data_IF_517038703504
#
_entry.id   IF_517038703504
#
_cell.length_a   1.000
_cell.length_b   1.000
_cell.length_c   1.000
_cell.angle_alpha   90.00
_cell.angle_beta   90.00
_cell.angle_gamma   90.00
#
_symmetry.space_group_name_H-M   'P 1'
#
loop_
_entity.id
_entity.type
_entity.pdbx_description
1 polymer ?
#
# COMPACT_ATOMS: atom_id res chain seq x y z
N UNK A 1 -25.92 -47.00 23.99
CA UNK A 1 -26.79 -45.74 24.78
C UNK A 1 -25.68 -45.02 24.93
N UNK A 2 -26.72 -43.58 25.11
CA UNK A 2 -25.88 -42.27 25.07
C UNK A 2 -25.39 -42.22 26.07
N UNK A 3 -23.92 -41.62 26.70
CA UNK A 3 -23.51 -41.06 27.97
C UNK A 3 -23.72 -40.24 28.20
N UNK A 4 -24.44 -39.24 27.57
CA UNK A 4 -24.72 -37.78 27.92
C UNK A 4 -26.10 -38.23 28.61
N UNK A 5 -26.32 -36.83 29.88
CA UNK A 5 -27.66 -36.66 30.32
C UNK A 5 -28.56 -36.25 29.72
N UNK A 6 -27.97 -35.11 28.45
CA UNK A 6 -28.64 -34.21 28.12
C UNK A 6 -29.12 -35.32 26.74
N UNK A 7 -30.78 -34.95 26.93
CA UNK A 7 -30.94 -35.34 25.22
C UNK A 7 -31.03 -34.65 24.25
N UNK A 8 -31.18 -34.65 22.95
CA UNK A 8 -31.33 -34.24 21.53
C UNK A 8 -32.72 -33.64 21.95
N UNK A 9 -32.69 -32.12 22.05
CA UNK A 9 -33.72 -31.53 21.77
C UNK A 9 -34.88 -32.04 20.39
N UNK A 10 -35.97 -31.65 20.35
CA UNK A 10 -36.98 -31.95 19.73
C UNK A 10 -37.70 -31.22 19.05
N UNK A 11 -37.78 -30.82 17.29
CA UNK A 11 -38.17 -30.04 16.52
C UNK A 11 -39.72 -29.82 16.45
N UNK A 12 -40.30 -30.41 17.18
CA UNK A 12 -41.39 -30.38 17.31
C UNK A 12 -42.14 -29.21 17.86
N UNK A 13 -42.76 -28.55 17.57
CA UNK A 13 -43.31 -27.33 17.83
C UNK A 13 -42.98 -25.98 17.75
N UNK A 14 -41.89 -26.14 16.76
CA UNK A 14 -41.31 -24.81 15.97
C UNK A 14 -42.39 -24.47 15.51
N UNK A 15 -42.38 -22.80 15.08
CA UNK A 15 -43.08 -21.83 14.34
C UNK A 15 -42.23 -21.51 13.32
N UNK A 16 -42.48 -21.97 11.81
CA UNK A 16 -42.02 -21.49 10.63
C UNK A 16 -43.07 -19.95 10.38
N UNK A 17 -42.21 -19.59 9.36
CA UNK A 17 -42.78 -18.40 8.34
C UNK A 17 -42.90 -18.07 7.49
N UNK A 18 -43.17 -17.40 6.25
CA UNK A 18 -43.54 -17.27 4.71
C UNK A 18 -42.12 -16.22 4.78
N UNK A 19 -41.51 -16.85 4.05
CA UNK A 19 -40.35 -16.05 3.25
C UNK A 19 -40.94 -14.45 2.86
N UNK A 20 -41.97 -14.19 2.31
CA UNK A 20 -42.45 -13.34 1.70
C UNK A 20 -42.64 -12.09 3.04
N UNK A 21 -43.02 -12.83 4.48
CA UNK A 21 -43.48 -11.73 5.51
C UNK A 21 -41.96 -11.26 5.90
N UNK A 22 -40.96 -11.97 5.70
CA UNK A 22 -39.68 -11.60 6.08
C UNK A 22 -38.82 -10.62 5.57
N UNK A 23 -38.57 -9.71 6.49
CA UNK A 23 -37.30 -8.59 5.56
C UNK A 23 -36.11 -9.43 5.41
N UNK A 24 -35.64 -9.22 3.76
CA UNK A 24 -34.67 -9.84 3.37
C UNK A 24 -33.54 -8.10 3.27
N UNK A 25 -32.08 -8.61 3.27
CA UNK A 25 -31.08 -7.77 3.37
C UNK A 25 -30.50 -7.96 1.97
N UNK A 26 -31.05 -8.79 1.08
CA UNK A 26 -30.59 -8.76 -0.88
C UNK A 26 -31.53 -8.47 -1.76
N UNK A 27 -31.43 -7.92 -2.64
CA UNK A 27 -32.96 -7.60 -3.64
C UNK A 27 -31.76 -7.63 -4.81
N UNK A 28 -32.61 -8.49 -6.23
CA UNK A 28 -32.03 -8.60 -7.34
C UNK A 28 -31.27 -7.00 -8.03
N UNK A 29 -31.57 -5.85 -7.54
CA UNK A 29 -31.02 -4.85 -7.52
C UNK A 29 -29.40 -4.94 -7.19
N UNK A 30 -29.52 -5.84 -6.35
CA UNK A 30 -27.75 -6.01 -5.82
C UNK A 30 -27.08 -6.85 -7.29
N UNK A 31 -27.34 -7.35 -7.68
CA UNK A 31 -27.26 -8.70 -8.49
C UNK A 31 -25.98 -7.75 -9.37
N UNK A 32 -25.00 -8.34 -10.06
CA UNK A 32 -24.42 -7.86 -11.05
C UNK A 32 -25.36 -7.91 -12.62
N UNK A 33 -24.64 -7.18 -13.51
CA UNK A 33 -24.77 -7.21 -14.57
C UNK A 33 -23.71 -8.12 -15.74
N UNK A 34 -24.21 -8.89 -16.66
CA UNK A 34 -23.17 -9.48 -17.71
C UNK A 34 -22.43 -8.57 -18.21
N UNK A 35 -21.41 -8.32 -18.74
CA UNK A 35 -20.70 -7.33 -18.88
C UNK A 35 -20.61 -7.72 -20.54
N UNK A 36 -20.63 -6.60 -21.27
CA UNK A 36 -20.43 -6.38 -22.79
C UNK A 36 -18.93 -6.24 -23.17
N UNK A 37 -18.13 -7.34 -23.77
CA UNK A 37 -17.04 -6.71 -24.46
C UNK A 37 -16.76 -5.76 -25.14
N UNK A 38 -17.25 -4.78 -25.55
CA UNK A 38 -17.31 -4.16 -26.50
C UNK A 38 -17.47 -2.31 -25.25
N UNK A 39 -18.11 -2.67 -24.54
CA UNK A 39 -17.85 -1.39 -23.70
C UNK A 39 -16.74 -1.27 -22.65
N UNK A 40 -16.57 -0.04 -22.10
CA UNK A 40 -15.76 0.55 -21.10
C UNK A 40 -15.33 -0.44 -20.36
N UNK A 41 -14.26 0.15 -19.44
CA UNK A 41 -13.59 -0.37 -18.25
C UNK A 41 -14.80 0.15 -16.61
N UNK A 42 -15.01 1.19 -17.28
CA UNK A 42 -15.92 2.08 -15.99
C UNK A 42 -17.47 0.93 -16.45
N UNK A 43 -17.76 0.92 -17.30
CA UNK A 43 -19.15 0.46 -17.61
C UNK A 43 -18.75 -1.67 -16.73
N UNK A 44 -17.61 -2.30 -17.24
CA UNK A 44 -17.09 -3.05 -16.17
C UNK A 44 -17.54 -3.00 -14.85
N UNK A 45 -16.97 -2.14 -14.40
CA UNK A 45 -17.06 -1.68 -12.81
C UNK A 45 -18.34 -1.85 -12.44
N UNK A 46 -18.48 -1.29 -12.94
CA UNK A 46 -20.33 -1.05 -12.75
C UNK A 46 -21.29 -2.15 -13.18
N UNK A 47 -21.00 -2.71 -13.88
CA UNK A 47 -21.71 -4.23 -13.43
C UNK A 47 -21.25 -4.80 -13.05
N UNK A 48 -20.40 -4.99 -11.75
CA UNK A 48 -20.21 -6.13 -10.71
C UNK A 48 -21.07 -5.53 -9.57
N UNK A 49 -21.69 -6.43 -8.49
CA UNK A 49 -22.97 -6.69 -7.84
C UNK A 49 -22.33 -5.65 -6.54
N UNK A 50 -23.95 -4.85 -6.69
CA UNK A 50 -23.69 -3.32 -5.50
C UNK A 50 -23.99 -3.94 -4.03
N UNK A 51 -22.97 -5.44 -3.65
CA UNK A 51 -22.96 -6.37 -2.17
C UNK A 51 -21.10 -5.91 -1.71
N UNK A 52 -21.43 -6.05 -0.75
CA UNK A 52 -19.95 -5.92 0.03
C UNK A 52 -19.13 -5.60 -0.95
N UNK A 53 -17.98 -6.71 -1.18
CA UNK A 53 -16.77 -5.79 -1.58
C UNK A 53 -16.90 -5.38 -3.24
N UNK A 54 -17.85 -5.75 -3.66
CA UNK A 54 -18.32 -4.99 -5.17
C UNK A 54 -19.13 -3.41 -4.49
N UNK A 55 -19.61 -3.53 -4.12
CA UNK A 55 -20.56 -2.04 -3.33
C UNK A 55 -19.22 -1.13 -2.63
N UNK A 56 -18.33 -2.05 -1.71
CA UNK A 56 -16.74 -1.21 -0.93
C UNK A 56 -16.19 -0.81 -2.40
N UNK A 57 -15.62 -1.28 -3.21
CA UNK A 57 -14.66 -0.93 -4.47
C UNK A 57 -15.60 0.11 -4.94
N UNK A 58 -16.49 0.39 -5.65
CA UNK A 58 -17.15 1.36 -6.33
C UNK A 58 -17.22 2.60 -5.25
N UNK A 59 -17.59 2.50 -4.39
CA UNK A 59 -17.47 3.48 -3.15
C UNK A 59 -15.82 4.46 -2.80
N UNK A 60 -14.79 3.23 -2.57
CA UNK A 60 -13.54 3.61 -2.89
C UNK A 60 -13.09 4.24 -4.37
N UNK A 61 -13.49 3.65 -5.15
CA UNK A 61 -13.41 4.60 -6.58
C UNK A 61 -13.78 5.60 -6.58
N UNK A 62 -15.00 6.44 -5.99
CA UNK A 62 -15.73 7.08 -6.32
C UNK A 62 -14.64 7.79 -4.76
N UNK A 63 -14.09 7.62 -3.87
CA UNK A 63 -13.59 8.88 -2.92
C UNK A 63 -12.22 9.74 -3.81
N UNK A 64 -11.89 7.82 -4.09
CA UNK A 64 -10.29 8.58 -5.17
C UNK A 64 -10.53 9.54 -6.13
N UNK A 65 -11.46 9.45 -7.02
CA UNK A 65 -11.94 10.25 -7.24
C UNK A 65 -12.16 11.93 -7.22
N UNK A 66 -13.52 11.69 -5.76
CA UNK A 66 -13.32 13.12 -5.90
C UNK A 66 -11.78 13.77 -4.70
N UNK A 67 -11.17 12.83 -4.19
CA UNK A 67 -9.58 13.24 -3.07
C UNK A 67 -9.08 14.01 -4.48
N UNK A 68 -8.77 13.46 -6.02
CA UNK A 68 -8.25 14.01 -6.91
C UNK A 68 -9.30 15.30 -7.50
N UNK A 69 -9.92 15.08 -7.53
CA UNK A 69 -10.80 17.01 -8.01
C UNK A 69 -10.55 17.61 -7.20
N UNK A 70 -10.49 17.60 -5.73
CA UNK A 70 -10.33 18.67 -4.84
C UNK A 70 -9.08 18.81 -4.67
N UNK A 71 -8.00 18.07 -5.63
CA UNK A 71 -6.11 18.43 -5.01
C UNK A 71 -6.26 18.11 -3.76
N UNK A 72 -6.62 16.79 -3.29
CA UNK A 72 -6.37 16.38 -1.86
C UNK A 72 -5.43 14.71 -2.28
N UNK A 73 -4.81 14.91 -0.78
CA UNK A 73 -3.44 13.81 -0.68
C UNK A 73 -4.09 12.63 -1.22
N UNK A 74 -3.29 11.80 -1.64
CA UNK A 74 -3.48 10.18 -2.25
C UNK A 74 -2.02 9.68 -2.24
N UNK A 75 -2.13 9.12 -0.82
CA UNK A 75 -0.92 8.36 -0.45
C UNK A 75 -0.73 7.18 -0.75
N UNK A 76 -0.01 6.01 -1.11
CA UNK A 76 0.63 4.82 -1.37
C UNK A 76 1.76 4.78 -0.32
N UNK A 77 0.98 3.64 0.55
CA UNK A 77 2.36 2.92 1.20
C UNK A 77 2.27 1.68 0.93
N UNK A 78 3.24 1.06 0.05
CA UNK A 78 4.10 0.10 -0.66
C UNK A 78 5.16 -1.09 0.41
N UNK A 79 4.33 -1.96 -0.01
CA UNK A 79 5.12 -3.15 1.00
C UNK A 79 6.04 -3.76 -0.28
N UNK A 80 7.22 -4.22 -0.47
CA UNK A 80 8.02 -4.63 -1.76
C UNK A 80 7.69 -5.69 -2.79
N UNK A 81 6.96 -6.46 -2.16
CA UNK A 81 6.42 -7.47 -3.09
C UNK A 81 5.68 -6.91 -4.40
N UNK A 82 4.95 -5.42 -3.87
CA UNK A 82 4.08 -4.46 -5.27
C UNK A 82 5.56 -4.56 -6.36
N UNK A 83 6.66 -4.12 -6.05
CA UNK A 83 7.90 -3.91 -6.81
C UNK A 83 7.98 -4.95 -7.64
N UNK A 84 8.09 -6.30 -6.43
CA UNK A 84 8.80 -7.76 -7.10
C UNK A 84 7.67 -8.52 -8.25
N UNK A 85 6.56 -7.40 -8.00
CA UNK A 85 6.21 -8.69 -8.92
C UNK A 85 5.22 -7.90 -10.05
N UNK A 86 6.03 -6.97 -10.41
CA UNK A 86 6.45 -5.88 -11.79
C UNK A 86 5.41 -4.83 -11.71
N UNK A 87 4.86 -4.19 -10.27
CA UNK A 87 3.80 -3.07 -10.73
C UNK A 87 4.16 -1.50 -10.76
N UNK A 88 5.76 -1.72 -10.89
CA UNK A 88 6.07 -0.32 -11.05
C UNK A 88 5.59 0.41 -12.46
N UNK A 89 5.63 -0.05 -14.08
CA UNK A 89 4.65 0.57 -14.71
C UNK A 89 3.10 1.65 -14.31
N UNK A 90 2.87 0.75 -13.68
CA UNK A 90 1.26 0.90 -13.07
C UNK A 90 1.18 2.30 -12.43
N UNK A 91 2.28 1.81 -11.08
CA UNK A 91 2.29 3.09 -10.25
C UNK A 91 2.89 4.31 -10.83
N UNK A 92 4.27 4.10 -11.59
CA UNK A 92 4.58 4.48 -13.16
C UNK A 92 3.15 5.96 -13.52
N UNK A 93 2.84 5.40 -14.08
CA UNK A 93 1.45 6.33 -15.08
C UNK A 93 0.19 6.51 -13.49
N UNK A 94 0.04 5.26 -12.74
CA UNK A 94 -0.78 6.66 -11.55
C UNK A 94 -0.18 7.64 -11.13
N UNK A 95 0.89 7.45 -10.50
CA UNK A 95 1.90 9.26 -10.37
C UNK A 95 1.46 10.06 -11.81
N UNK A 96 1.82 9.58 -12.79
CA UNK A 96 1.84 10.91 -14.10
C UNK A 96 0.46 11.33 -14.04
N UNK A 97 -0.38 10.43 -13.73
CA UNK A 97 -1.62 10.84 -13.64
C UNK A 97 -2.61 11.57 -12.29
N UNK A 98 -1.58 11.92 -11.71
CA UNK A 98 -2.11 12.21 -9.98
C UNK A 98 -2.98 11.54 -9.15
N UNK A 99 -2.86 10.48 -9.52
CA UNK A 99 -3.46 9.19 -8.64
C UNK A 99 -2.87 9.00 -7.31
N UNK A 100 -1.42 8.76 -7.15
CA UNK A 100 -0.81 9.13 -6.33
C UNK A 100 0.25 10.30 -6.15
N UNK A 101 0.25 11.14 -5.24
CA UNK A 101 1.01 12.06 -4.93
C UNK A 101 1.68 12.06 -3.79
N UNK A 102 2.19 10.90 -3.06
CA UNK A 102 3.11 10.43 -2.25
C UNK A 102 3.49 8.86 -2.26
N UNK A 103 4.35 8.13 -1.91
CA UNK A 103 4.78 7.13 -1.73
C UNK A 103 5.31 6.52 -0.12
N UNK A 104 5.30 5.93 0.47
CA UNK A 104 5.97 5.17 1.41
C UNK A 104 6.25 4.05 1.64
N UNK A 105 7.74 3.65 1.90
CA UNK A 105 7.92 2.14 1.28
C UNK A 105 8.37 1.98 2.93
N UNK A 106 8.76 0.72 2.69
CA UNK A 106 9.77 -0.57 3.73
C UNK A 106 11.22 -0.46 2.56
N UNK A 107 11.91 -0.52 3.71
CA UNK A 107 13.25 -0.56 3.44
C UNK A 107 13.59 -1.67 2.01
N UNK A 108 13.43 -2.56 2.30
CA UNK A 108 13.01 -3.54 0.97
C UNK A 108 12.61 -3.20 -0.44
N UNK A 109 11.84 -2.10 -0.56
CA UNK A 109 11.03 -1.32 -1.35
C UNK A 109 12.42 -0.33 -2.03
N UNK A 110 13.63 -0.19 -1.77
CA UNK A 110 14.31 0.66 -2.09
C UNK A 110 15.47 -0.38 -2.91
N UNK A 111 15.71 -1.76 -2.37
CA UNK A 111 16.64 -2.48 -2.58
C UNK A 111 16.11 -3.07 -4.10
N UNK A 112 14.35 -3.73 -4.03
CA UNK A 112 14.19 -4.38 -5.25
C UNK A 112 13.99 -3.35 -6.33
N UNK A 113 13.62 -2.11 -6.35
CA UNK A 113 13.45 -0.63 -7.12
C UNK A 113 15.16 -0.94 -7.66
N UNK A 114 15.89 -0.78 -7.04
CA UNK A 114 17.20 -0.48 -7.03
C UNK A 114 17.72 -1.44 -8.00
N UNK A 115 17.81 -2.76 -8.08
CA UNK A 115 17.76 -3.69 -8.52
C UNK A 115 17.10 -3.60 -10.01
N UNK A 116 15.84 -3.45 -9.84
CA UNK A 116 15.35 -3.14 -11.18
C UNK A 116 16.06 -1.79 -12.13
N UNK A 117 16.22 -0.97 -11.30
CA UNK A 117 16.56 -0.02 -12.30
C UNK A 117 18.41 -0.26 -12.72
N UNK A 118 19.15 -0.64 -12.40
CA UNK A 118 20.35 -1.21 -12.40
C UNK A 118 20.85 -2.35 -13.30
N UNK A 119 19.99 -3.35 -13.08
CA UNK A 119 20.12 -5.26 -13.47
C UNK A 119 19.00 -5.15 -14.32
N UNK A 120 17.36 -4.68 -14.10
CA UNK A 120 16.11 -4.85 -15.22
C UNK A 120 15.88 -6.26 -14.50
N UNK A 121 16.04 -6.82 -13.24
CA UNK A 121 15.78 -7.92 -12.72
C UNK A 121 15.67 -8.15 -11.28
N UNK A 122 15.41 -8.88 -10.08
CA UNK A 122 14.98 -8.33 -8.75
C UNK A 122 14.77 -9.85 -8.47
N UNK A 123 14.92 -10.18 -6.94
CA UNK A 123 14.52 -11.37 -6.58
C UNK A 123 15.47 -12.50 -6.24
N UNK A 124 16.60 -12.60 -5.93
CA UNK A 124 17.56 -13.90 -5.67
C UNK A 124 16.46 -14.82 -5.48
N UNK A 125 17.16 -16.02 -5.55
CA UNK A 125 16.68 -17.38 -4.95
C UNK A 125 16.72 -17.32 -3.23
N UNK A 126 15.88 -16.78 -2.52
CA UNK A 126 16.12 -16.75 -1.17
C UNK A 126 16.76 -18.26 -0.77
N UNK A 127 16.19 -19.55 -0.34
CA UNK A 127 16.03 -20.10 0.15
C UNK A 127 17.31 -20.82 -0.39
N UNK A 128 18.05 -21.25 -1.74
CA UNK A 128 19.10 -21.53 -2.00
C UNK A 128 19.96 -20.55 -1.64
N UNK A 129 20.01 -19.40 -1.59
CA UNK A 129 21.13 -18.31 -1.12
C UNK A 129 21.27 -18.47 0.23
N UNK A 130 20.18 -18.64 1.39
CA UNK A 130 20.47 -18.65 2.80
C UNK A 130 21.22 -19.46 3.05
N UNK A 131 20.97 -20.73 2.24
CA UNK A 131 21.54 -22.10 2.72
C UNK A 131 23.29 -21.87 2.53
N UNK A 132 23.72 -20.88 1.55
CA UNK A 132 25.14 -21.34 1.53
C UNK A 132 25.65 -19.83 1.67
N UNK A 133 24.68 -18.99 2.94
CA UNK A 133 25.31 -17.74 3.70
C UNK A 133 25.56 -16.59 2.51
N UNK A 134 24.97 -16.78 1.45
CA UNK A 134 25.26 -15.57 -0.11
C UNK A 134 24.00 -14.43 -0.03
N UNK A 135 22.69 -14.49 1.03
CA UNK A 135 21.67 -13.89 0.55
C UNK A 135 21.85 -12.85 0.65
N UNK A 136 21.87 -11.97 -0.10
CA UNK A 136 21.69 -10.02 -0.14
C UNK A 136 23.07 -9.69 -0.08
N UNK A 137 24.04 -10.92 -0.59
CA UNK A 137 25.56 -10.07 -0.96
C UNK A 137 26.23 -10.01 -2.29
N UNK A 138 24.91 -9.29 -3.01
CA UNK A 138 25.19 -8.74 -4.26
C UNK A 138 25.65 -7.01 -3.44
N UNK A 139 27.17 -7.09 -4.43
CA UNK A 139 28.17 -5.76 -4.29
C UNK A 139 27.54 -4.68 -4.96
N UNK A 140 27.18 -4.38 -5.90
CA UNK A 140 26.53 -3.28 -6.05
C UNK A 140 25.15 -2.44 -5.33
N UNK A 141 24.57 -3.87 -5.35
CA UNK A 141 23.00 -3.44 -4.13
C UNK A 141 23.47 -2.74 -2.83
N UNK A 142 24.35 -3.63 -2.14
CA UNK A 142 24.66 -3.47 -0.74
C UNK A 142 25.40 -1.95 -0.74
N UNK A 143 26.65 -1.66 -1.71
CA UNK A 143 27.99 -0.75 -1.88
C UNK A 143 27.21 0.84 -2.07
N UNK A 144 26.35 0.50 -3.01
CA UNK A 144 25.53 1.62 -4.07
C UNK A 144 24.21 2.63 -2.74
N UNK A 145 23.44 1.50 -2.27
CA UNK A 145 22.68 1.87 -1.69
C UNK A 145 22.93 2.44 -0.22
N UNK A 146 24.15 1.83 0.32
CA UNK A 146 24.63 2.67 1.66
C UNK A 146 25.27 4.29 1.04
N UNK A 147 26.00 4.00 0.33
CA UNK A 147 27.32 5.25 0.31
C UNK A 147 25.79 6.49 -0.15
N UNK A 148 24.82 6.13 -1.29
CA UNK A 148 23.52 7.21 -0.86
C UNK A 148 22.86 7.34 0.27
N UNK A 149 22.59 6.69 1.36
CA UNK A 149 22.04 6.71 2.49
C UNK A 149 23.03 7.21 3.14
N UNK A 150 24.27 7.28 3.02
CA UNK A 150 24.99 7.88 3.95
C UNK A 150 25.47 9.66 3.57
N UNK A 151 25.42 10.00 1.91
CA UNK A 151 25.50 11.11 1.29
C UNK A 151 24.44 12.10 1.65
N UNK A 152 22.92 11.10 1.62
CA UNK A 152 21.89 11.81 2.07
C UNK A 152 21.78 12.11 3.19
N UNK A 153 22.31 11.75 4.39
CA UNK A 153 21.79 11.86 5.74
C UNK A 153 23.02 12.96 5.78
N UNK A 154 24.08 12.89 5.20
CA UNK A 154 25.29 14.29 5.51
C UNK A 154 24.52 15.00 4.80
N UNK A 155 23.43 15.21 3.70
CA UNK A 155 23.35 16.11 2.93
C UNK A 155 21.56 16.72 3.21
N UNK A 156 21.42 16.60 4.89
CA UNK A 156 19.87 16.54 5.48
C UNK A 156 18.82 15.82 4.40
N UNK A 157 19.24 14.66 3.70
CA UNK A 157 17.89 14.08 2.70
C UNK A 157 17.09 13.16 3.83
N UNK A 158 15.91 12.83 3.04
CA UNK A 158 15.40 11.40 3.84
C UNK A 158 15.94 10.36 2.88
N UNK A 159 15.75 9.35 3.28
CA UNK A 159 16.23 7.67 2.58
C UNK A 159 15.81 7.61 1.25
N UNK A 160 14.12 8.04 1.71
CA UNK A 160 13.26 7.89 0.10
C UNK A 160 13.97 9.02 -1.10
N UNK A 161 14.37 10.09 -0.64
CA UNK A 161 14.81 11.40 -1.24
C UNK A 161 16.35 10.67 -2.07
N UNK A 162 16.67 10.53 -0.98
CA UNK A 162 18.27 10.30 -1.19
C UNK A 162 18.57 8.59 -2.28
N UNK A 163 17.89 7.79 -2.27
CA UNK A 163 18.06 7.11 -3.36
C UNK A 163 16.92 7.54 -4.00
N UNK A 164 16.24 8.38 -4.72
CA UNK A 164 15.86 8.26 -5.09
C UNK A 164 16.42 9.46 -6.55
N UNK A 165 17.21 10.37 -6.26
CA UNK A 165 17.73 11.24 -6.31
C UNK A 165 19.35 10.09 -6.85
N UNK A 166 19.94 9.32 -6.34
CA UNK A 166 21.24 8.37 -6.53
C UNK A 166 20.59 7.83 -8.02
N UNK A 167 19.52 7.59 -8.25
CA UNK A 167 18.92 6.03 -9.30
C UNK A 167 18.26 7.60 -10.20
N UNK A 168 18.13 8.51 -10.16
CA UNK A 168 17.46 9.31 -11.50
C UNK A 168 18.43 9.76 -12.09
N UNK A 169 19.90 10.38 -11.39
CA UNK A 169 21.31 10.80 -11.82
C UNK A 169 21.99 9.90 -12.46
N UNK A 170 21.42 8.45 -12.23
CA UNK A 170 22.11 7.67 -12.67
C UNK A 170 22.24 7.46 -14.13
N UNK A 171 23.19 6.50 -14.97
CA UNK A 171 23.43 6.35 -16.18
C UNK A 171 22.68 4.64 -16.49
N UNK A 172 21.88 4.53 -15.33
CA UNK A 172 21.54 2.20 -15.51
C UNK A 172 20.60 2.67 -16.16
N UNK A 173 20.79 1.40 -16.75
CA UNK A 173 19.83 0.88 -18.04
C UNK A 173 18.64 0.73 -17.96
N UNK A 174 17.96 0.54 -17.10
CA UNK A 174 16.51 0.61 -16.71
C UNK A 174 16.10 1.17 -15.83
N UNK A 175 16.26 2.34 -15.62
CA UNK A 175 16.21 3.41 -14.60
C UNK A 175 14.62 4.31 -15.22
N UNK A 176 14.14 4.04 -16.26
CA UNK A 176 12.98 4.51 -16.39
C UNK A 176 12.15 3.59 -16.31
N UNK A 177 12.55 2.06 -15.58
CA UNK A 177 11.36 1.35 -14.72
C UNK A 177 11.23 1.14 -13.18
N UNK A 178 12.52 2.31 -12.59
CA UNK A 178 12.48 2.57 -11.38
C UNK A 178 11.35 3.34 -10.86
N UNK A 179 10.60 3.20 -9.66
CA UNK A 179 9.74 4.03 -9.22
C UNK A 179 9.95 5.29 -8.61
N UNK A 180 11.13 4.98 -7.77
CA UNK A 180 11.76 5.68 -7.27
C UNK A 180 12.72 7.25 -8.16
N UNK A 181 13.00 6.58 -9.79
CA UNK A 181 13.72 7.64 -10.38
C UNK A 181 12.57 8.52 -11.05
N UNK A 182 10.84 7.64 -11.12
CA UNK A 182 10.24 8.06 -11.65
C UNK A 182 9.49 9.46 -10.42
N UNK A 183 9.44 9.02 -9.21
CA UNK A 183 9.00 9.89 -8.35
C UNK A 183 9.85 10.84 -8.04
N UNK A 184 10.79 10.87 -8.09
CA UNK A 184 12.12 12.46 -8.48
C UNK A 184 11.90 12.87 -9.78
N UNK A 185 11.51 12.45 -10.49
CA UNK A 185 11.30 13.21 -11.81
C UNK A 185 9.71 14.04 -11.61
N UNK A 186 8.87 13.88 -11.18
CA UNK A 186 7.49 13.92 -11.50
C UNK A 186 7.61 14.87 -9.52
N UNK A 187 8.46 14.89 -9.01
CA UNK A 187 8.45 15.97 -7.51
C UNK A 187 7.47 15.22 -6.88
N UNK A 188 7.11 14.12 -6.94
CA UNK A 188 6.01 13.07 -5.34
C UNK A 188 7.57 12.70 -4.99
N UNK A 189 7.10 13.26 -3.16
CA UNK A 189 7.88 12.67 -2.19
C UNK A 189 7.47 11.41 -2.29
N UNK A 190 8.74 10.88 -1.88
CA UNK A 190 8.69 9.13 -1.11
C UNK A 190 9.70 9.11 0.22
N UNK A 191 8.81 8.62 1.41
CA UNK A 191 9.27 8.21 2.38
C UNK A 191 9.83 7.05 2.63
N UNK A 192 11.03 6.36 2.76
CA UNK A 192 11.11 5.18 3.40
C UNK A 192 11.28 4.84 5.05
N UNK A 193 10.62 3.99 5.58
CA UNK A 193 10.66 3.19 6.51
C UNK A 193 11.35 2.11 7.27
N UNK A 194 12.60 2.13 7.64
CA UNK A 194 13.31 0.96 7.83
C UNK A 194 12.81 0.23 9.12
N UNK A 195 13.29 -1.05 9.16
CA UNK A 195 13.15 -1.87 10.68
C UNK A 195 14.88 -2.37 10.44
N UNK A 196 15.35 -2.05 11.02
CA UNK A 196 17.59 -2.40 11.76
C UNK A 196 17.17 -3.62 11.74
N UNK A 197 17.69 -4.46 10.95
CA UNK A 197 17.99 -5.72 10.37
C UNK A 197 16.86 -6.77 9.78
N UNK A 198 16.33 -6.00 9.04
CA UNK A 198 15.09 -7.12 7.89
C UNK A 198 15.22 -6.79 7.08
N UNK A 199 16.72 -5.87 5.87
CA UNK A 199 17.06 -5.17 5.33
C UNK A 199 18.72 -5.97 4.77
N UNK A 200 18.88 -6.45 3.55
CA UNK A 200 20.05 -7.09 2.83
C UNK A 200 21.06 -6.25 2.79
N UNK A 201 20.99 -4.84 2.95
CA UNK A 201 21.62 -3.55 2.99
C UNK A 201 22.29 -3.56 4.26
N UNK A 202 21.98 -3.79 5.62
CA UNK A 202 22.19 -3.74 6.99
C UNK A 202 23.42 -4.60 7.37
N UNK A 203 23.48 -5.73 6.63
CA UNK A 203 24.49 -6.64 7.56
C UNK A 203 25.80 -6.31 6.41
N UNK A 204 25.71 -5.05 5.61
CA UNK A 204 27.04 -4.71 4.59
C UNK A 204 28.31 -3.77 5.12
N UNK A 205 29.17 -4.22 4.80
CA UNK A 205 30.66 -3.69 5.91
C UNK A 205 29.78 -2.13 5.76
N UNK A 206 29.57 -1.45 4.30
CA UNK A 206 29.58 -0.26 4.60
C UNK A 206 28.34 0.48 5.14
N UNK A 207 27.29 -0.39 5.92
CA UNK A 207 26.29 0.30 6.85
C UNK A 207 27.05 1.76 7.57
N UNK A 208 26.67 2.40 7.51
CA UNK A 208 26.64 3.78 9.27
C UNK A 208 25.20 3.48 9.16
N UNK A 209 24.76 2.84 10.62
CA UNK A 209 23.92 2.97 11.54
C UNK A 209 22.92 4.00 11.74
N UNK A 210 24.10 5.41 12.20
CA UNK A 210 23.47 6.79 12.20
C UNK A 210 22.48 7.46 11.12
N UNK A 211 23.47 7.08 9.88
CA UNK A 211 22.77 7.51 8.28
C UNK A 211 21.82 6.96 8.37
N UNK A 212 21.60 5.85 8.71
CA UNK A 212 19.96 5.27 8.53
C UNK A 212 19.37 5.22 9.27
N UNK A 213 19.60 5.38 10.40
CA UNK A 213 18.71 6.00 11.31
C UNK A 213 18.17 7.69 11.57
N UNK A 214 18.99 8.15 11.16
CA UNK A 214 19.14 9.78 10.60
C UNK A 214 17.97 9.93 9.49
N UNK A 215 18.27 8.90 8.52
CA UNK A 215 17.80 9.54 7.14
C UNK A 215 16.22 8.43 7.31
N UNK A 216 15.84 8.07 8.22
CA UNK A 216 14.51 7.47 7.86
C UNK A 216 13.53 7.82 9.72
N UNK A 217 14.68 8.21 10.13
CA UNK A 217 13.61 9.22 11.31
C UNK A 217 13.14 10.90 10.60
N UNK A 218 14.30 11.17 9.42
CA UNK A 218 13.89 12.55 8.83
C UNK A 218 12.41 12.06 7.78
N UNK A 219 12.73 10.48 7.01
CA UNK A 219 11.37 10.18 6.48
C UNK A 219 9.79 10.21 7.24
N UNK A 220 10.37 9.49 8.78
CA UNK A 220 8.95 9.18 9.47
C UNK A 220 8.35 11.12 9.56
N UNK A 221 9.48 12.10 9.78
CA UNK A 221 8.65 13.66 10.00
C UNK A 221 8.09 14.45 8.88
N UNK A 222 8.84 13.80 7.43
CA UNK A 222 8.00 14.28 6.30
C UNK A 222 6.78 13.39 5.77
N UNK A 223 6.45 12.21 6.63
CA UNK A 223 5.85 11.54 6.30
C UNK A 223 4.32 11.85 6.92
N UNK A 224 4.55 12.38 8.17
CA UNK A 224 3.87 13.72 9.52
C UNK A 224 3.17 14.57 8.47
N UNK A 225 3.64 14.75 8.16
CA UNK A 225 3.59 16.25 6.75
C UNK A 225 2.47 15.88 6.10
N UNK A 226 3.11 15.36 5.39
CA UNK A 226 2.38 14.53 4.44
C UNK A 226 0.53 14.14 4.71
N UNK A 227 0.78 12.88 6.13
CA UNK A 227 -1.04 12.89 6.30
C UNK A 227 -1.78 14.01 6.81
N UNK A 228 -1.27 15.31 6.85
CA UNK A 228 -2.15 16.58 7.57
C UNK A 228 -3.02 16.84 6.32
N UNK A 229 -2.19 16.50 4.68
CA UNK A 229 -2.64 16.85 3.75
C UNK A 229 -3.90 15.77 3.10
N UNK A 230 -4.26 14.70 4.07
CA UNK A 230 -5.12 13.72 4.40
C UNK A 230 -6.68 14.21 4.72
N UNK A 231 -6.71 15.88 5.18
CA UNK A 231 -7.74 15.93 6.24
C UNK A 231 -8.80 16.68 5.06
N UNK A 232 -9.81 16.37 5.03
CA UNK A 232 -11.20 17.10 4.37
C UNK A 232 -11.20 16.22 3.02
N UNK A 233 -10.62 15.16 2.79
CA UNK A 233 -11.06 14.11 1.47
C UNK A 233 -10.00 13.58 1.28
N UNK A 234 -8.35 13.92 1.66
CA UNK A 234 -7.84 12.86 1.31
C UNK A 234 -8.03 11.43 1.38
N UNK A 235 -7.12 10.12 0.71
CA UNK A 235 -6.85 8.76 0.88
C UNK A 235 -5.78 8.53 1.06
N UNK A 236 -5.29 6.95 1.82
CA UNK A 236 -4.33 6.85 2.22
C UNK A 236 -4.81 5.17 1.60
N UNK A 237 -3.39 4.60 1.35
CA UNK A 237 -3.64 2.93 0.62
C UNK A 237 -2.51 2.45 1.25
N UNK A 238 -3.01 1.49 1.85
CA UNK A 238 -1.35 0.84 2.38
C UNK A 238 -1.75 -0.63 1.21
N UNK A 239 -1.21 -1.05 0.79
CA UNK A 239 -0.54 -2.32 0.06
C UNK A 239 0.14 -3.39 0.08
N UNK A 240 0.34 -4.38 0.69
CA UNK A 240 1.23 -5.56 0.69
C UNK A 240 2.55 -5.35 1.86
N UNK A 241 1.90 -4.03 2.83
CA UNK A 241 2.69 -4.39 4.02
C UNK A 241 2.09 -4.29 5.04
N UNK A 242 2.03 -5.47 5.86
CA UNK A 242 1.60 -6.22 6.89
C UNK A 242 1.97 -5.34 8.54
N UNK A 243 3.27 -5.13 8.36
CA UNK A 243 3.31 -4.40 9.96
C UNK A 243 3.98 -3.01 9.92
N UNK A 244 5.04 -3.10 9.16
CA UNK A 244 6.18 -1.50 9.12
C UNK A 244 5.41 -0.54 9.22
N UNK A 245 4.60 -0.15 7.50
CA UNK A 245 4.00 1.02 6.82
C UNK A 245 2.31 0.91 7.76
N UNK A 246 1.60 -0.04 8.51
CA UNK A 246 0.76 0.16 8.97
C UNK A 246 0.82 0.77 10.37
N UNK A 247 2.01 0.09 11.19
CA UNK A 247 2.56 1.10 12.18
C UNK A 247 3.10 2.32 12.69
N UNK A 248 3.53 2.36 11.42
CA UNK A 248 3.93 3.85 11.02
C UNK A 248 3.30 4.89 10.44
N UNK A 249 2.36 4.59 9.94
CA UNK A 249 0.78 5.27 10.23
C UNK A 249 0.33 5.61 10.77
N UNK A 250 -0.43 4.74 11.93
CA UNK A 250 -0.87 5.07 12.75
C UNK A 250 -0.09 6.25 14.33
N UNK A 251 1.29 5.74 13.92
CA UNK A 251 2.10 6.85 14.84
C UNK A 251 2.57 8.09 14.30
N UNK A 252 2.37 8.20 12.55
CA UNK A 252 2.49 9.54 12.21
C UNK A 252 1.30 9.76 12.25
N UNK A 253 0.26 9.62 12.29
CA UNK A 253 -1.40 10.14 12.18
C UNK A 253 -1.50 10.65 13.68
N UNK A 254 -1.06 10.16 14.34
CA UNK A 254 -1.52 10.52 15.88
C UNK A 254 -0.38 11.56 16.11
N UNK A 255 1.11 11.50 15.63
CA UNK A 255 1.52 12.81 15.44
C UNK A 255 1.10 14.29 15.21
N UNK A 256 0.22 14.16 13.63
CA UNK A 256 -0.13 14.86 12.77
C UNK A 256 -1.92 15.99 13.51
N UNK A 257 -2.07 14.46 14.35
CA UNK A 257 -3.13 15.05 14.79
C UNK A 257 -2.87 16.24 16.21
N UNK A 258 -1.80 15.62 17.00
CA UNK A 258 -1.49 16.15 17.93
C UNK A 258 -0.76 17.56 17.81
N UNK A 259 -0.44 17.91 16.48
CA UNK A 259 0.24 19.11 16.19
C UNK A 259 -0.88 20.11 15.64
N UNK A 260 -1.57 19.72 14.98
CA UNK A 260 -2.81 20.28 13.98
C UNK A 260 -4.08 20.20 14.17
N UNK A 261 -4.48 19.58 15.67
CA UNK A 261 -6.08 19.29 16.37
C UNK A 261 -6.77 18.65 15.66
N UNK A 262 -6.63 18.74 14.28
CA UNK A 262 -7.85 17.97 12.98
C UNK A 262 -7.33 17.53 11.50
N UNK A 263 -7.01 15.82 12.26
CA UNK A 263 -6.71 15.07 10.20
C UNK A 263 -7.61 13.83 10.94
N UNK A 264 -9.40 14.67 10.18
CA UNK A 264 -10.32 13.60 9.78
C UNK A 264 -10.67 13.76 8.66
N UNK A 265 -11.83 13.16 8.51
CA UNK A 265 -12.41 13.12 6.70
C UNK A 265 -12.19 12.80 5.69
N UNK A 266 -11.05 11.76 6.07
CA UNK A 266 -10.21 10.93 4.99
C UNK A 266 -10.28 9.13 4.93
N UNK A 267 -10.56 8.74 3.55
CA UNK A 267 -10.64 7.62 4.01
C UNK A 267 -9.16 6.79 3.76
N UNK A 268 -9.23 5.26 3.75
CA UNK A 268 -8.15 4.29 3.72
C UNK A 268 -8.40 3.17 3.13
N UNK A 269 -7.37 2.51 2.66
CA UNK A 269 -7.41 1.22 2.05
C UNK A 269 -6.80 0.39 2.12
N UNK A 270 -6.52 -1.10 2.34
CA UNK A 270 -6.12 -1.77 2.71
C UNK A 270 -6.18 -2.73 1.11
N UNK A 271 -4.64 -3.14 0.69
CA UNK A 271 -4.84 -4.40 -0.58
C UNK A 271 -3.71 -5.19 -0.05
N UNK A 272 -4.13 -6.32 0.58
CA UNK A 272 -3.31 -7.78 0.37
C UNK A 272 -4.01 -8.95 0.36
N UNK A 273 -3.11 -9.82 0.31
CA UNK A 273 -3.32 -11.82 -0.32
C UNK A 273 -4.24 -11.72 0.85
N UNK A 274 -4.20 -11.50 1.97
CA UNK A 274 -4.97 -12.08 3.04
C UNK A 274 -5.78 -11.25 4.24
N UNK A 275 -5.81 -11.61 4.95
CA UNK A 275 -6.91 -10.52 6.21
C UNK A 275 -5.96 -10.69 7.48
N UNK A 276 -5.38 -9.12 7.57
CA UNK A 276 -3.94 -9.09 8.92
C UNK A 276 -4.19 -8.62 10.01
N UNK A 277 -3.76 -8.92 11.16
CA UNK A 277 -4.58 -8.11 12.37
C UNK A 277 -4.14 -6.48 12.02
N UNK A 278 -2.85 -5.90 11.64
CA UNK A 278 -2.45 -5.00 11.69
C UNK A 278 -2.41 -3.85 10.76
N UNK A 279 -2.73 -4.19 9.63
CA UNK A 279 -3.31 -3.33 8.84
C UNK A 279 -5.03 -3.30 8.74
N UNK A 280 -5.84 -4.12 9.29
CA UNK A 280 -7.24 -3.83 9.56
C UNK A 280 -7.27 -2.97 10.99
N UNK A 281 -6.88 -2.96 11.64
CA UNK A 281 -6.66 -2.29 13.03
C UNK A 281 -6.54 -0.80 13.12
N UNK A 282 -4.89 -1.00 12.47
CA UNK A 282 -3.96 0.83 11.75
C UNK A 282 -4.41 1.36 10.72
N UNK A 283 -5.08 0.88 9.55
CA UNK A 283 -5.49 1.15 8.56
C UNK A 283 -6.69 1.74 8.52
N UNK A 284 -7.61 0.78 8.74
CA UNK A 284 -9.21 0.22 8.14
C UNK A 284 -9.91 1.31 9.40
N UNK A 285 -9.70 0.82 10.73
CA UNK A 285 -10.82 0.65 11.77
C UNK A 285 -10.00 1.61 12.51
N UNK A 286 -9.26 2.07 13.39
CA UNK A 286 -8.63 3.10 14.76
C UNK A 286 -8.34 4.34 14.00
N UNK A 287 -7.81 4.76 12.57
CA UNK A 287 -7.48 5.63 12.25
C UNK A 287 -8.14 6.92 11.65
N UNK A 288 -9.51 6.23 11.41
CA UNK A 288 -10.97 6.64 11.36
C UNK A 288 -11.91 7.03 12.47
N UNK A 289 -12.13 8.40 12.67
CA UNK A 289 -13.50 9.17 13.36
C UNK A 289 -14.74 8.67 12.49
N UNK A 290 -15.35 9.40 13.28
CA UNK A 290 -16.72 9.18 12.66
C UNK A 290 -17.31 9.71 11.00
N UNK A 291 -16.47 10.44 10.58
CA UNK A 291 -16.42 10.75 9.25
C UNK A 291 -15.52 10.18 8.01
N UNK A 292 -14.85 9.09 8.43
CA UNK A 292 -13.82 8.46 7.60
C UNK A 292 -14.45 7.53 7.29
N UNK A 293 -13.68 7.00 6.44
CA UNK A 293 -14.49 5.27 5.75
C UNK A 293 -13.05 4.16 5.27
N UNK A 294 -13.12 3.29 6.01
CA UNK A 294 -12.12 2.14 5.62
C UNK A 294 -12.50 1.20 4.84
N UNK A 295 -11.33 0.89 3.96
CA UNK A 295 -11.90 -0.43 3.22
C UNK A 295 -10.91 -1.66 3.12
N UNK A 296 -10.94 -2.61 2.98
CA UNK A 296 -10.22 -4.05 3.06
C UNK A 296 -10.30 -4.54 2.01
N UNK A 297 -9.25 -4.86 0.69
CA UNK A 297 -9.76 -5.88 -0.36
C UNK A 297 -8.55 -7.09 -0.39
N UNK A 298 -9.27 -8.01 -0.64
CA UNK A 298 -8.32 -9.49 -0.69
C UNK A 298 -8.46 -9.98 -1.65
N UNK A 299 -7.01 -9.83 -2.37
CA UNK A 299 -6.42 -10.30 -3.30
C UNK A 299 -5.11 -10.16 -3.73
N UNK A 300 -4.60 -10.56 -5.28
CA UNK A 300 -3.07 -10.65 -5.42
C UNK A 300 -2.69 -9.45 -6.26
N UNK A 301 -1.70 -8.53 -5.85
CA UNK A 301 -1.46 -6.88 -5.99
C UNK A 301 -1.45 -7.36 -7.44
N UNK A 302 -0.92 -8.05 -8.19
CA UNK A 302 -0.79 -7.94 -9.68
C UNK A 302 -2.03 -7.81 -10.51
N UNK A 303 -3.00 -8.29 -9.81
CA UNK A 303 -4.32 -8.23 -10.39
C UNK A 303 -5.01 -7.15 -9.93
N UNK A 304 -5.11 -6.94 -8.72
CA UNK A 304 -5.94 -6.12 -7.75
C UNK A 304 -5.58 -4.67 -8.11
N UNK A 305 -3.81 -4.19 -7.87
CA UNK A 305 -3.62 -3.23 -8.31
C UNK A 305 -3.81 -2.42 -9.57
N UNK A 306 -3.71 -3.22 -10.83
CA UNK A 306 -4.37 -3.21 -12.39
C UNK A 306 -5.25 -2.80 -12.35
N UNK A 307 -6.30 -3.75 -11.83
CA UNK A 307 -7.49 -3.40 -11.41
C UNK A 307 -8.33 -2.10 -11.23
N UNK A 308 -7.69 -1.66 -10.03
CA UNK A 308 -7.60 -0.41 -9.27
C UNK A 308 -7.00 0.70 -10.75
N UNK A 309 -6.11 0.61 -11.15
CA UNK A 309 -5.77 1.61 -12.16
C UNK A 309 -6.64 1.98 -12.92
N UNK A 310 -7.16 0.50 -13.59
CA UNK A 310 -7.75 0.73 -14.66
C UNK A 310 -9.14 1.17 -13.94
N UNK A 311 -9.68 0.62 -13.39
CA UNK A 311 -11.35 1.55 -13.03
C UNK A 311 -11.25 3.32 -12.65
N UNK A 312 -9.76 3.79 -12.20
CA UNK A 312 -9.27 5.29 -12.11
C UNK A 312 -9.46 5.66 -13.34
N UNK A 313 -9.31 5.16 -13.96
CA UNK A 313 -8.44 5.95 -16.05
C UNK A 313 -10.02 6.26 -16.68
N UNK A 314 -11.21 5.31 -15.96
CA UNK A 314 -12.04 5.08 -17.00
C UNK A 314 -13.04 5.90 -16.34
#
# INVERSE_FOLDING_TARGET
MSKYETKPASPKGLKTYSLQSRRSKVDIKNFAHVFNPDKTFTQFVDSLPNILAGKDFKEFISLMKKARDRNKAIIFALGAHVIKVGLNPIIIDMMKRGWITALALNGAGIIHDFEIAFAGQTSEEVEFQIKNGHFGMAKETGDMLNDAISSGAEGELGLGEAVSKMIADSDFPYKKFSLLSAAYDLNVPVTVHVAIGTDIIHFHPKIKGEALGKASLRDFFLFCSLLEKLEGGGVFVNVGSAVILPEVFLKALSFARNKQGHVEAFSTAVFDFIHHYRPYQNVVKRPLGEKGKGFYFIGHHEIMIPFLAASLKS
#
